data_IF_826233629846
#
_entry.id   IF_826233629846
#
_cell.length_a   1.000
_cell.length_b   1.000
_cell.length_c   1.000
_cell.angle_alpha   90.00
_cell.angle_beta   90.00
_cell.angle_gamma   90.00
#
_symmetry.space_group_name_H-M   'P 1'
#
loop_
_entity.id
_entity.type
_entity.pdbx_description
1 polymer ?
#
# COMPACT_ATOMS: atom_id res chain seq x y z
N UNK A 1 -31.46 16.43 11.24
CA UNK A 1 -29.74 17.09 11.34
C UNK A 1 -28.77 16.61 12.13
N UNK A 2 -27.69 16.00 11.65
CA UNK A 2 -27.10 15.52 12.63
C UNK A 2 -26.21 16.30 13.68
N UNK A 3 -26.55 16.13 15.21
CA UNK A 3 -25.73 17.20 15.81
C UNK A 3 -24.27 16.87 15.94
N UNK A 4 -23.58 17.68 15.40
CA UNK A 4 -21.98 17.34 15.72
C UNK A 4 -21.36 17.86 17.04
N UNK A 5 -20.74 16.79 17.06
CA UNK A 5 -20.09 16.13 18.75
C UNK A 5 -18.93 17.40 18.76
N UNK A 6 -18.99 18.49 20.17
CA UNK A 6 -18.05 19.01 20.46
C UNK A 6 -16.55 18.72 21.03
N UNK A 7 -16.58 17.58 21.20
CA UNK A 7 -15.30 17.00 21.80
C UNK A 7 -15.16 15.97 20.29
N UNK A 8 -15.74 15.44 19.41
CA UNK A 8 -15.07 15.10 17.72
C UNK A 8 -14.71 16.08 17.55
N UNK A 9 -14.92 17.38 17.21
CA UNK A 9 -14.02 19.04 16.82
C UNK A 9 -12.61 18.78 17.44
N UNK A 10 -12.70 19.03 18.66
CA UNK A 10 -11.57 19.38 19.51
C UNK A 10 -10.02 18.06 19.03
N UNK A 11 -10.77 16.79 19.54
CA UNK A 11 -10.00 15.41 19.25
C UNK A 11 -9.53 15.63 17.45
N UNK A 12 -10.27 15.94 16.84
CA UNK A 12 -9.98 15.65 15.43
C UNK A 12 -8.65 17.11 15.43
N UNK A 13 -8.93 18.37 15.45
CA UNK A 13 -7.77 19.26 15.74
C UNK A 13 -6.59 18.95 16.06
N UNK A 14 -6.51 18.25 17.74
CA UNK A 14 -5.69 17.63 18.11
C UNK A 14 -4.81 16.57 17.13
N UNK A 15 -5.51 15.56 16.90
CA UNK A 15 -4.71 14.75 15.82
C UNK A 15 -4.26 15.62 14.80
N UNK A 16 -4.73 16.45 13.65
CA UNK A 16 -4.16 17.10 12.73
C UNK A 16 -3.06 18.12 13.13
N UNK A 17 -2.93 18.46 14.74
CA UNK A 17 -1.82 19.43 15.11
C UNK A 17 -0.91 18.47 15.56
N UNK A 18 -0.93 17.16 15.78
CA UNK A 18 0.27 16.24 16.30
C UNK A 18 0.67 15.58 14.53
N UNK A 19 -0.26 15.33 14.11
CA UNK A 19 0.23 15.01 12.80
C UNK A 19 1.05 15.87 12.33
N UNK A 20 1.21 17.08 12.01
CA UNK A 20 1.83 18.30 11.26
C UNK A 20 2.75 17.94 11.88
N UNK A 21 2.70 18.04 13.43
CA UNK A 21 4.08 18.28 14.23
C UNK A 21 4.79 16.48 14.08
N UNK A 22 4.70 15.64 13.85
CA UNK A 22 5.30 14.53 13.66
C UNK A 22 5.60 14.79 11.80
N UNK A 23 5.08 15.23 11.07
CA UNK A 23 5.56 15.21 9.91
C UNK A 23 6.83 16.46 9.65
N UNK A 24 6.69 17.44 10.25
CA UNK A 24 7.77 18.40 10.11
C UNK A 24 8.90 18.32 10.53
N UNK A 25 8.87 17.24 11.93
CA UNK A 25 10.27 16.56 12.66
C UNK A 25 10.44 15.36 11.51
N UNK A 26 9.99 14.62 11.43
CA UNK A 26 10.14 13.38 10.37
C UNK A 26 11.18 14.63 8.47
N UNK A 27 10.90 15.32 8.66
CA UNK A 27 11.70 16.20 7.51
C UNK A 27 13.01 17.01 7.74
N UNK A 28 12.42 17.41 9.14
CA UNK A 28 13.81 17.94 9.39
C UNK A 28 15.15 16.79 10.19
N UNK A 29 14.33 15.96 10.30
CA UNK A 29 15.43 14.84 10.68
C UNK A 29 16.22 13.73 9.79
N UNK A 30 16.02 14.05 8.34
CA UNK A 30 16.00 13.57 7.52
C UNK A 30 17.38 13.83 7.02
N UNK A 31 18.28 13.16 6.88
CA UNK A 31 19.52 13.16 6.55
C UNK A 31 19.85 14.06 4.85
N UNK A 32 20.90 14.99 4.94
CA UNK A 32 21.19 15.91 4.17
C UNK A 32 22.17 15.38 2.80
N UNK A 33 23.83 15.09 3.77
CA UNK A 33 24.85 15.08 3.06
C UNK A 33 25.01 13.42 3.52
N UNK A 34 25.87 12.98 3.15
CA UNK A 34 26.83 11.36 2.62
C UNK A 34 27.12 11.39 4.28
N UNK A 35 28.25 12.78 4.82
CA UNK A 35 28.84 12.61 6.51
C UNK A 35 27.51 12.16 7.08
N UNK A 36 26.45 12.76 7.38
CA UNK A 36 25.53 12.89 8.56
C UNK A 36 24.99 11.22 8.23
N UNK A 37 24.93 10.10 7.21
CA UNK A 37 24.70 9.02 7.15
C UNK A 37 26.51 8.20 7.42
N UNK A 38 27.10 8.63 7.31
CA UNK A 38 28.21 7.90 8.01
C UNK A 38 28.28 8.03 9.63
N UNK A 39 27.81 9.24 9.30
CA UNK A 39 27.94 9.34 11.29
C UNK A 39 26.67 8.59 11.86
N UNK A 40 25.82 8.31 11.26
CA UNK A 40 24.12 8.04 12.15
C UNK A 40 24.76 6.12 11.51
N UNK A 41 25.35 5.47 10.35
CA UNK A 41 25.86 4.13 10.74
C UNK A 41 27.05 3.92 11.94
N UNK A 42 27.59 4.82 11.62
CA UNK A 42 28.78 4.99 12.84
C UNK A 42 28.55 4.59 14.27
N UNK A 43 27.22 5.77 14.63
CA UNK A 43 26.15 5.44 16.16
C UNK A 43 25.78 4.67 16.06
N UNK A 44 25.27 3.39 14.82
CA UNK A 44 24.53 2.30 14.91
C UNK A 44 25.69 1.23 15.45
N UNK A 45 26.90 1.31 14.59
CA UNK A 45 27.97 0.70 14.87
C UNK A 45 28.53 0.82 16.47
N UNK A 46 28.34 1.26 16.48
CA UNK A 46 28.54 1.47 18.31
C UNK A 46 27.65 1.39 19.45
N UNK A 47 26.21 1.30 18.60
CA UNK A 47 24.86 0.89 19.79
C UNK A 47 25.16 -0.16 19.77
N UNK A 48 24.93 -1.38 18.56
CA UNK A 48 24.90 -3.10 18.90
C UNK A 48 25.87 -3.80 19.75
N UNK A 49 26.97 -2.93 20.25
CA UNK A 49 27.72 -3.78 20.92
C UNK A 49 27.21 -3.63 22.58
N UNK A 50 26.05 -2.89 22.45
CA UNK A 50 25.37 -3.13 24.07
C UNK A 50 24.20 -3.90 24.34
N UNK A 51 23.87 -4.43 23.41
CA UNK A 51 22.77 -5.60 23.66
C UNK A 51 23.40 -7.13 23.09
N UNK A 52 23.83 -7.64 23.97
CA UNK A 52 24.20 -9.05 24.35
C UNK A 52 23.56 -8.92 25.27
N UNK A 53 22.62 -8.80 26.21
CA UNK A 53 21.94 -9.37 27.23
C UNK A 53 21.91 -11.23 26.67
N UNK A 54 23.15 -12.07 28.18
CA UNK A 54 23.62 -13.32 28.41
C UNK A 54 21.67 -13.51 28.65
N UNK A 55 21.16 -14.02 27.74
CA UNK A 55 19.80 -14.90 28.16
C UNK A 55 20.57 -16.38 29.45
N UNK A 56 20.26 -16.28 29.66
CA UNK A 56 20.82 -17.61 30.86
C UNK A 56 19.69 -18.59 30.76
N UNK A 57 19.92 -19.59 29.99
CA UNK A 57 19.31 -20.45 30.15
C UNK A 57 19.60 -21.35 31.47
N UNK A 58 18.09 -21.46 32.35
CA UNK A 58 17.89 -21.87 33.35
C UNK A 58 16.83 -23.23 33.28
N UNK A 59 17.67 -24.08 33.63
CA UNK A 59 16.75 -25.72 33.70
C UNK A 59 15.95 -26.31 34.81
N UNK A 60 14.91 -27.01 34.04
CA UNK A 60 14.04 -27.39 35.14
C UNK A 60 13.01 -27.08 35.83
N UNK A 61 11.49 -27.47 35.07
CA UNK A 61 11.04 -28.31 35.52
C UNK A 61 9.91 -29.36 34.68
N UNK A 62 9.72 -30.35 34.69
CA UNK A 62 9.17 -31.63 34.07
C UNK A 62 7.72 -31.63 33.99
N UNK A 63 7.59 -31.95 32.96
CA UNK A 63 5.98 -33.45 32.56
C UNK A 63 5.38 -33.66 31.74
N UNK A 64 6.33 -34.67 31.73
CA UNK A 64 5.55 -36.04 31.05
C UNK A 64 4.64 -36.12 29.56
N UNK A 65 5.40 -37.19 28.64
CA UNK A 65 4.84 -37.80 27.35
C UNK A 65 4.03 -39.29 27.85
N UNK A 66 2.42 -39.11 27.73
CA UNK A 66 2.25 -40.66 27.62
C UNK A 66 1.42 -40.99 25.86
N UNK A 67 2.36 -42.13 25.37
CA UNK A 67 1.72 -42.56 23.86
C UNK A 67 0.63 -43.10 23.96
N UNK A 68 -0.54 -43.25 23.67
CA UNK A 68 -0.70 -44.12 22.85
C UNK A 68 -1.66 -44.47 21.27
N UNK A 69 -1.12 -45.64 20.45
CA UNK A 69 -1.69 -45.55 19.01
C UNK A 69 -2.81 -46.33 19.12
N UNK A 70 -3.29 -46.01 17.84
CA UNK A 70 -4.05 -46.70 16.48
C UNK A 70 -5.88 -45.94 16.79
N UNK A 71 -6.52 -46.27 15.62
CA UNK A 71 -6.66 -47.06 14.58
C UNK A 71 -7.84 -46.56 13.55
N UNK A 72 -7.84 -46.48 12.35
CA UNK A 72 -8.80 -45.75 11.42
C UNK A 72 -9.77 -47.17 11.16
N UNK A 73 -10.56 -47.10 11.57
CA UNK A 73 -12.48 -47.87 11.16
C UNK A 73 -13.09 -47.23 10.22
N UNK A 74 -13.85 -47.90 8.90
CA UNK A 74 -14.27 -47.76 7.64
C UNK A 74 -15.39 -47.37 7.95
N UNK A 75 -16.82 -46.77 8.47
CA UNK A 75 -18.14 -47.19 7.40
C UNK A 75 -18.72 -46.13 6.73
N UNK A 76 -19.76 -46.13 5.70
CA UNK A 76 -19.77 -46.23 4.62
C UNK A 76 -21.61 -45.29 4.84
N UNK A 77 -21.86 -44.59 3.84
CA UNK A 77 -23.45 -44.38 3.92
C UNK A 77 -24.37 -43.73 4.34
N UNK A 78 -24.87 -42.93 3.71
CA UNK A 78 -26.32 -42.51 3.35
C UNK A 78 -26.92 -41.52 2.46
N UNK A 79 -27.30 -41.38 1.80
CA UNK A 79 -27.97 -40.97 0.38
C UNK A 79 -29.00 -40.32 -0.08
N UNK A 80 -28.94 -39.20 -0.87
CA UNK A 80 -30.25 -38.50 -1.54
C UNK A 80 -30.71 -37.48 -1.02
N UNK A 81 -31.45 -36.34 -1.56
CA UNK A 81 -31.79 -36.54 -2.57
C UNK A 81 -31.21 -34.68 -3.57
N UNK A 82 -31.24 -34.36 -4.55
CA UNK A 82 -31.47 -33.23 -5.35
C UNK A 82 -31.87 -33.22 -6.25
N UNK A 83 -32.78 -32.75 -6.69
CA UNK A 83 -33.88 -32.37 -8.46
C UNK A 83 -34.06 -30.54 -8.57
N UNK A 84 -32.82 -30.51 -9.64
CA UNK A 84 -33.23 -30.88 -11.08
C UNK A 84 -34.04 -29.42 -11.60
N UNK A 85 -33.97 -29.11 -12.82
CA UNK A 85 -33.92 -28.12 -13.85
C UNK A 85 -32.76 -26.99 -14.45
N UNK A 86 -31.57 -26.99 -15.36
CA UNK A 86 -32.22 -27.39 -16.56
C UNK A 86 -30.45 -27.71 -16.87
N UNK A 87 -30.82 -28.63 -18.25
CA UNK A 87 -29.19 -28.83 -19.61
C UNK A 87 -28.65 -27.93 -19.73
N UNK A 88 -26.76 -27.97 -19.83
CA UNK A 88 -26.50 -28.29 -20.92
C UNK A 88 -24.70 -28.37 -21.07
N UNK A 89 -24.16 -29.32 -21.68
CA UNK A 89 -23.25 -30.53 -21.12
C UNK A 89 -22.34 -29.23 -21.92
N UNK A 90 -21.18 -29.77 -21.28
CA UNK A 90 -19.88 -29.64 -21.60
C UNK A 90 -19.09 -30.33 -20.45
N UNK A 91 -18.02 -31.14 -21.00
CA UNK A 91 -17.04 -31.96 -20.50
C UNK A 91 -15.88 -30.88 -19.91
N UNK A 92 -15.43 -31.70 -18.91
CA UNK A 92 -14.36 -30.94 -17.72
C UNK A 92 -13.80 -32.27 -17.66
N UNK A 93 -12.50 -32.79 -18.43
CA UNK A 93 -11.34 -33.96 -18.23
C UNK A 93 -10.73 -33.00 -16.78
N UNK A 94 -10.63 -34.45 -15.97
CA UNK A 94 -9.81 -34.74 -14.43
C UNK A 94 -8.72 -34.68 -15.12
N UNK A 95 -7.58 -33.62 -14.12
CA UNK A 95 -6.26 -33.53 -14.06
C UNK A 95 -5.73 -33.45 -12.88
N UNK A 96 -6.07 -34.57 -12.08
CA UNK A 96 -4.96 -34.25 -10.79
C UNK A 96 -4.28 -35.90 -10.98
N UNK A 97 -3.56 -36.03 -11.40
CA UNK A 97 -2.41 -37.61 -11.24
C UNK A 97 -1.13 -36.51 -11.39
N UNK A 98 -0.36 -36.99 -10.02
CA UNK A 98 1.08 -36.51 -9.31
C UNK A 98 1.84 -37.15 -9.86
N UNK A 99 2.65 -37.26 -10.79
CA UNK A 99 4.35 -37.51 -10.92
C UNK A 99 4.78 -37.21 -9.86
N UNK A 100 5.86 -38.11 -8.71
CA UNK A 100 6.66 -38.09 -8.38
C UNK A 100 8.03 -37.86 -8.67
N UNK A 101 8.68 -36.59 -8.42
CA UNK A 101 9.90 -36.55 -8.96
C UNK A 101 11.25 -36.55 -7.90
N UNK A 102 12.25 -37.34 -8.04
CA UNK A 102 12.88 -37.67 -6.85
C UNK A 102 13.53 -36.65 -5.58
N UNK A 103 13.52 -37.12 -4.52
CA UNK A 103 14.34 -36.24 -3.61
C UNK A 103 15.92 -36.42 -4.03
N UNK A 104 16.49 -35.86 -4.40
CA UNK A 104 18.11 -35.60 -4.17
C UNK A 104 18.65 -35.29 -3.09
N UNK A 105 19.73 -35.94 -2.67
CA UNK A 105 20.49 -36.12 -1.71
C UNK A 105 20.13 -34.65 -0.80
N UNK A 106 20.50 -34.78 0.65
CA UNK A 106 20.70 -33.70 1.66
C UNK A 106 22.08 -33.60 0.99
N UNK A 107 22.64 -32.04 0.93
CA UNK A 107 24.06 -31.44 1.28
C UNK A 107 24.28 -31.59 3.04
N UNK A 108 24.63 -31.87 3.36
CA UNK A 108 25.63 -31.18 4.57
C UNK A 108 26.19 -30.43 4.56
N UNK A 109 25.71 -29.02 4.79
CA UNK A 109 26.71 -27.87 5.10
C UNK A 109 26.80 -27.53 6.42
N UNK A 110 28.46 -28.24 6.04
CA UNK A 110 29.84 -28.39 7.13
C UNK A 110 30.04 -26.61 7.41
N UNK A 111 29.27 -26.58 8.62
CA UNK A 111 29.35 -25.03 9.28
C UNK A 111 30.74 -25.10 10.07
N UNK A 112 31.99 -25.14 9.53
CA UNK A 112 32.96 -24.87 10.09
C UNK A 112 34.48 -24.21 8.83
N UNK A 113 34.22 -22.93 8.51
CA UNK A 113 35.03 -22.14 8.23
C UNK A 113 34.52 -20.29 8.02
N UNK A 114 34.14 -20.35 8.95
CA UNK A 114 34.21 -18.18 8.90
C UNK A 114 35.52 -18.17 9.51
N UNK A 115 36.85 -18.20 7.90
CA UNK A 115 37.76 -17.16 7.92
C UNK A 115 36.41 -16.02 7.61
N UNK A 116 37.27 -14.48 7.96
CA UNK A 116 36.78 -13.47 8.01
C UNK A 116 37.86 -13.18 7.08
N UNK A 117 37.55 -13.66 5.77
CA UNK A 117 38.17 -12.36 4.45
C UNK A 117 38.15 -11.52 4.56
N UNK A 118 38.50 -10.62 5.22
CA UNK A 118 38.41 -9.05 5.30
C UNK A 118 38.29 -8.77 3.64
N UNK A 119 37.51 -8.92 3.23
CA UNK A 119 36.84 -8.16 1.80
C UNK A 119 37.48 -6.81 2.23
N UNK A 120 38.60 -6.45 1.82
CA UNK A 120 38.55 -4.96 1.68
C UNK A 120 37.82 -4.12 0.70
N UNK A 121 36.62 -3.38 1.44
CA UNK A 121 35.57 -2.93 0.25
C UNK A 121 36.08 -1.65 0.05
N UNK A 122 36.28 -1.64 -1.47
CA UNK A 122 37.00 -0.59 -1.84
C UNK A 122 36.08 1.03 -1.21
N UNK A 123 37.53 1.74 -1.22
CA UNK A 123 36.26 3.06 -0.72
C UNK A 123 35.46 3.86 -1.65
N UNK A 124 35.31 3.38 -3.04
CA UNK A 124 34.25 3.05 -3.75
C UNK A 124 32.93 2.71 -3.51
N UNK A 125 33.12 1.41 -3.59
CA UNK A 125 32.23 0.75 -2.86
C UNK A 125 31.31 1.34 -2.09
N UNK A 126 32.02 1.56 -0.79
CA UNK A 126 31.97 2.38 0.56
C UNK A 126 30.91 3.70 -0.04
N UNK A 127 31.59 4.50 -0.87
CA UNK A 127 30.72 5.76 -1.46
C UNK A 127 29.64 5.62 -2.14
N UNK A 128 30.01 4.69 -2.76
CA UNK A 128 28.29 4.41 -3.27
C UNK A 128 27.30 3.54 -2.55
N UNK A 129 27.36 2.39 -1.84
CA UNK A 129 27.04 2.38 -0.56
C UNK A 129 26.28 3.58 0.37
N UNK A 130 27.67 4.57 0.52
CA UNK A 130 26.52 6.04 1.50
C UNK A 130 25.66 6.37 0.41
N UNK A 131 25.64 7.03 -0.57
CA UNK A 131 25.03 7.38 -1.79
C UNK A 131 23.69 7.13 -1.79
N UNK A 132 23.55 5.15 -1.87
CA UNK A 132 22.40 4.42 -1.90
C UNK A 132 21.50 4.49 -0.54
N UNK A 133 22.44 4.56 0.32
CA UNK A 133 21.63 4.99 1.96
C UNK A 133 20.76 6.26 2.05
N UNK A 134 21.83 7.60 2.19
CA UNK A 134 21.08 8.86 1.55
C UNK A 134 19.87 8.91 1.09
N UNK A 135 20.18 8.47 -0.57
CA UNK A 135 18.75 8.24 -1.01
C UNK A 135 17.46 7.83 -0.47
N UNK A 136 17.44 6.54 0.55
CA UNK A 136 16.60 5.49 0.73
C UNK A 136 16.52 6.98 2.18
N UNK A 137 17.12 7.56 2.80
CA UNK A 137 16.73 8.01 4.43
C UNK A 137 15.76 9.41 3.62
N UNK A 138 16.13 10.30 2.88
CA UNK A 138 15.92 10.92 2.69
C UNK A 138 14.39 11.13 1.82
N UNK A 139 14.29 9.91 1.73
CA UNK A 139 12.61 9.38 0.45
C UNK A 139 11.65 8.98 1.66
N UNK A 140 12.26 8.56 2.58
CA UNK A 140 11.38 7.85 3.81
C UNK A 140 10.27 8.92 4.34
N UNK A 141 10.24 10.31 4.47
CA UNK A 141 9.17 11.34 4.71
C UNK A 141 8.44 11.40 3.94
N UNK A 142 8.80 11.59 2.78
CA UNK A 142 8.30 11.33 1.65
C UNK A 142 7.30 10.40 1.19
N UNK A 143 7.62 8.99 1.38
CA UNK A 143 7.46 8.00 0.97
C UNK A 143 5.91 7.70 1.93
N UNK A 144 6.55 7.65 3.40
CA UNK A 144 5.28 8.06 4.36
C UNK A 144 4.24 8.67 3.76
N UNK A 145 4.30 10.11 3.63
CA UNK A 145 3.12 10.90 3.00
C UNK A 145 2.13 10.39 2.21
N UNK A 146 3.13 10.20 1.05
CA UNK A 146 2.71 9.68 -0.18
C UNK A 146 1.36 8.26 0.09
N UNK A 147 1.87 7.39 1.00
CA UNK A 147 1.22 5.99 1.41
C UNK A 147 -0.24 6.80 2.39
N UNK A 148 0.18 7.47 3.29
CA UNK A 148 -0.95 7.84 3.96
C UNK A 148 -1.98 8.56 2.96
N UNK A 149 -1.55 9.94 2.38
CA UNK A 149 -2.29 9.86 0.89
C UNK A 149 -3.10 9.21 0.29
N UNK A 150 -2.59 8.82 -0.26
CA UNK A 150 -3.28 7.57 -1.61
C UNK A 150 -4.16 6.79 -0.49
N UNK A 151 -3.80 6.10 0.39
CA UNK A 151 -4.75 5.24 1.40
C UNK A 151 -6.11 6.26 1.90
N UNK A 152 -6.18 7.27 2.73
CA UNK A 152 -7.11 7.83 2.85
C UNK A 152 -8.22 8.39 1.58
N UNK A 153 -7.19 8.91 0.38
CA UNK A 153 -7.83 9.28 -0.60
C UNK A 153 -8.95 7.64 -1.26
N UNK A 154 -8.48 6.78 -1.77
CA UNK A 154 -8.84 5.46 -2.39
C UNK A 154 -9.62 4.80 -1.00
N UNK A 155 -10.02 5.11 0.19
CA UNK A 155 -10.82 4.83 1.02
C UNK A 155 -12.20 5.72 0.30
N UNK A 156 -12.02 6.62 -0.24
CA UNK A 156 -13.03 7.73 -0.25
C UNK A 156 -13.61 7.43 -1.54
N UNK A 157 -12.54 6.99 -2.33
CA UNK A 157 -13.15 5.99 -3.90
C UNK A 157 -13.76 5.14 -3.83
N UNK A 158 -13.37 4.27 -3.01
CA UNK A 158 -13.89 2.72 -2.63
C UNK A 158 -15.45 2.85 -2.43
N UNK A 159 -15.99 4.15 -1.45
CA UNK A 159 -16.71 3.99 -0.65
C UNK A 159 -17.66 4.67 -2.07
N UNK A 160 -17.46 5.50 -2.88
CA UNK A 160 -17.80 6.01 -3.73
C UNK A 160 -18.61 5.29 -5.18
N UNK A 161 -17.11 3.95 -5.40
CA UNK A 161 -17.67 3.33 -6.25
C UNK A 161 -18.83 2.40 -5.69
N UNK A 162 -18.80 1.55 -4.26
CA UNK A 162 -19.74 0.92 -3.39
C UNK A 162 -21.24 1.92 -3.48
N UNK A 163 -21.13 3.21 -3.35
CA UNK A 163 -22.33 4.04 -3.80
C UNK A 163 -23.07 4.29 -5.21
N UNK A 164 -22.10 3.71 -6.01
CA UNK A 164 -22.60 4.10 -7.49
C UNK A 164 -23.30 2.30 -7.69
N UNK A 165 -22.29 1.73 -7.00
CA UNK A 165 -23.05 -0.01 -7.14
C UNK A 165 -24.14 -0.25 -6.69
N UNK A 166 -24.96 0.82 -5.37
CA UNK A 166 -25.77 0.44 -4.81
C UNK A 166 -26.90 1.08 -5.95
N UNK A 167 -26.74 2.39 -6.43
CA UNK A 167 -27.64 2.67 -7.55
C UNK A 167 -27.95 1.86 -8.54
N UNK A 168 -27.05 1.62 -9.00
CA UNK A 168 -26.61 0.39 -10.64
C UNK A 168 -27.54 -0.45 -10.59
N UNK A 169 -27.53 -1.21 -9.12
CA UNK A 169 -28.25 -2.46 -8.96
C UNK A 169 -29.44 -2.44 -8.59
N UNK A 170 -29.85 -1.27 -8.40
CA UNK A 170 -31.19 -0.67 -7.45
C UNK A 170 -31.52 -1.71 -6.09
N UNK A 171 -30.43 -1.45 -5.16
CA UNK A 171 -30.72 -2.21 -4.10
C UNK A 171 -31.85 -1.39 -2.85
N UNK A 172 -32.76 -2.16 -2.54
CA UNK A 172 -33.64 -1.64 -1.83
C UNK A 172 -32.99 -1.38 -0.19
N UNK A 173 -31.92 -1.88 0.38
CA UNK A 173 -31.94 -2.16 1.89
C UNK A 173 -30.67 -0.59 1.84
N UNK A 174 -30.04 -0.58 0.67
CA UNK A 174 -29.15 0.70 0.98
C UNK A 174 -29.44 1.99 0.82
N UNK A 175 -30.59 2.79 0.78
CA UNK A 175 -30.95 4.18 0.79
C UNK A 175 -31.01 4.44 2.23
N UNK A 176 -31.01 4.21 3.26
CA UNK A 176 -30.94 3.85 4.51
C UNK A 176 -29.29 4.74 4.23
N UNK A 177 -28.55 3.99 4.13
CA UNK A 177 -27.09 4.35 4.33
C UNK A 177 -26.77 5.37 3.41
N UNK A 178 -27.40 5.99 2.47
CA UNK A 178 -26.69 6.74 1.37
C UNK A 178 -26.13 7.79 1.32
N UNK A 179 -26.92 8.59 2.89
CA UNK A 179 -26.22 10.05 3.57
C UNK A 179 -25.03 9.67 4.36
N UNK A 180 -25.04 8.52 4.61
CA UNK A 180 -23.50 8.44 5.40
C UNK A 180 -22.06 7.99 4.28
N UNK A 181 -22.77 7.52 3.16
CA UNK A 181 -21.41 6.98 2.07
C UNK A 181 -21.32 8.03 1.33
N UNK A 182 -22.40 9.45 1.26
CA UNK A 182 -22.04 10.50 0.79
C UNK A 182 -21.65 11.19 1.61
N UNK A 183 -21.74 11.35 2.84
CA UNK A 183 -21.06 11.98 4.30
C UNK A 183 -19.13 11.41 4.01
N UNK A 184 -19.06 10.27 3.95
CA UNK A 184 -17.71 9.79 3.93
C UNK A 184 -16.94 10.13 2.74
N UNK A 185 -17.50 9.86 1.43
CA UNK A 185 -17.30 10.16 -0.10
C UNK A 185 -16.53 12.05 0.22
N UNK A 186 -17.05 12.55 0.95
CA UNK A 186 -16.57 13.72 1.67
C UNK A 186 -15.37 14.70 1.75
N UNK A 187 -14.71 13.21 2.03
CA UNK A 187 -12.98 13.82 2.13
C UNK A 187 -12.29 13.41 0.39
N UNK A 188 -13.03 13.26 -0.22
CA UNK A 188 -12.12 13.04 -1.65
C UNK A 188 -11.86 14.14 -2.16
N UNK A 189 -12.26 15.23 -2.15
CA UNK A 189 -12.49 16.39 -2.76
C UNK A 189 -10.78 17.00 -1.89
N UNK A 190 -11.36 17.35 -0.30
CA UNK A 190 -9.48 17.20 0.35
C UNK A 190 -8.56 16.83 0.05
N UNK A 191 -8.86 15.34 0.31
CA UNK A 191 -7.88 14.30 -0.16
C UNK A 191 -7.28 14.56 -1.57
N UNK A 192 -7.98 14.59 -2.68
CA UNK A 192 -7.09 14.87 -4.19
C UNK A 192 -6.35 15.99 -4.12
N UNK A 193 -6.48 17.17 -3.59
CA UNK A 193 -6.14 17.89 -3.73
C UNK A 193 -4.80 18.33 -2.51
N UNK A 194 -4.82 17.64 -1.81
CA UNK A 194 -3.38 17.34 -0.88
C UNK A 194 -2.68 16.08 -1.86
N UNK A 195 -3.07 15.46 -2.05
CA UNK A 195 -2.11 14.16 -2.89
C UNK A 195 -1.65 14.43 -4.48
N UNK A 196 -2.54 15.38 -5.41
CA UNK A 196 -1.97 16.26 -6.51
C UNK A 196 -1.07 17.63 -6.08
N UNK A 197 -1.15 17.88 -5.33
CA UNK A 197 -0.02 19.03 -4.29
C UNK A 197 0.86 17.93 -4.37
N UNK A 198 1.28 17.01 -3.67
CA UNK A 198 2.02 16.08 -3.24
C UNK A 198 2.88 15.60 -4.92
N UNK A 199 2.27 14.67 -5.97
CA UNK A 199 2.82 14.35 -6.89
C UNK A 199 3.41 15.79 -7.99
N UNK A 200 2.92 17.24 -7.25
CA UNK A 200 3.46 18.43 -8.47
C UNK A 200 4.64 18.36 -7.61
N UNK A 201 4.90 18.32 -5.98
CA UNK A 201 6.44 18.36 -5.56
C UNK A 201 7.08 17.30 -6.14
N UNK A 202 6.71 16.42 -5.86
CA UNK A 202 7.44 15.12 -6.16
C UNK A 202 8.09 15.25 -7.99
N UNK A 203 7.32 15.61 -8.79
CA UNK A 203 7.42 15.88 -9.93
C UNK A 203 8.54 16.91 -10.34
N UNK A 204 8.43 18.40 -9.33
CA UNK A 204 9.97 19.19 -9.01
C UNK A 204 10.73 19.25 -8.57
N UNK A 205 11.54 17.28 -7.63
CA UNK A 205 12.29 17.17 -7.39
C UNK A 205 12.24 18.11 -5.86
N UNK A 206 11.13 18.85 -5.76
CA UNK A 206 11.55 19.50 -4.52
C UNK A 206 11.60 19.01 -3.36
N UNK A 207 13.28 19.66 -2.80
CA UNK A 207 13.57 18.71 -1.69
C UNK A 207 13.98 17.53 -1.41
N UNK A 208 14.74 16.98 -2.82
CA UNK A 208 15.67 16.32 -2.94
C UNK A 208 14.86 14.74 -2.96
N UNK A 209 13.44 14.78 -3.61
CA UNK A 209 12.52 13.91 -3.40
C UNK A 209 13.19 13.04 -4.68
N UNK A 210 12.98 11.74 -4.72
CA UNK A 210 13.42 10.65 -5.95
C UNK A 210 12.12 9.65 -5.77
N UNK A 211 10.80 9.57 -5.16
CA UNK A 211 9.81 8.75 -5.18
C UNK A 211 10.03 8.25 -6.46
N UNK A 212 9.71 8.72 -7.53
CA UNK A 212 9.60 7.89 -8.99
C UNK A 212 11.28 8.08 -9.26
N UNK A 213 11.52 6.66 -9.63
CA UNK A 213 12.98 6.42 -10.72
C UNK A 213 12.96 7.04 -11.88
N UNK A 214 11.98 6.78 -12.48
CA UNK A 214 11.46 6.95 -13.96
C UNK A 214 11.74 9.02 -14.65
N UNK A 215 11.71 10.01 -13.15
CA UNK A 215 11.48 10.82 -13.53
C UNK A 215 13.11 11.66 -13.55
N UNK A 216 13.76 11.06 -13.31
CA UNK A 216 15.51 11.07 -13.37
C UNK A 216 15.50 11.12 -14.50
N UNK A 217 16.33 12.52 -15.10
CA UNK A 217 16.41 12.41 -16.44
C UNK A 217 18.02 11.29 -17.00
N UNK A 218 19.12 11.00 -16.25
CA UNK A 218 20.04 10.26 -16.24
C UNK A 218 19.36 8.64 -16.49
N UNK A 219 18.35 8.46 -16.30
CA UNK A 219 17.92 7.09 -16.46
C UNK A 219 17.13 6.87 -17.94
N UNK A 220 17.05 7.79 -18.60
CA UNK A 220 16.72 8.29 -19.94
C UNK A 220 17.65 8.63 -20.72
N UNK A 221 18.49 8.80 -20.63
CA UNK A 221 19.86 9.02 -21.91
C UNK A 221 21.19 8.36 -22.27
N UNK A 222 21.00 7.89 -23.26
CA UNK A 222 21.92 6.86 -23.65
C UNK A 222 23.75 6.87 -23.24
N UNK A 223 23.54 7.86 -22.83
CA UNK A 223 25.18 8.26 -22.87
C UNK A 223 25.71 8.39 -21.30
N UNK A 224 24.50 8.33 -20.25
CA UNK A 224 24.56 8.39 -18.88
C UNK A 224 25.21 6.91 -18.20
N UNK A 225 25.81 6.45 -17.14
CA UNK A 225 26.11 5.63 -16.62
C UNK A 225 24.65 4.71 -16.06
N UNK A 226 23.44 5.45 -15.43
CA UNK A 226 22.48 5.05 -15.19
C UNK A 226 21.73 4.81 -16.16
N UNK A 227 21.71 4.48 -17.23
CA UNK A 227 20.72 4.37 -18.28
C UNK A 227 19.86 3.54 -18.56
N UNK A 228 18.72 2.95 -18.31
CA UNK A 228 17.96 1.55 -18.00
C UNK A 228 16.60 1.94 -19.82
N UNK A 229 17.21 1.23 -20.37
CA UNK A 229 16.79 1.06 -21.30
C UNK A 229 14.90 0.39 -21.76
N UNK A 230 14.42 0.03 -20.49
CA UNK A 230 13.10 -0.38 -19.91
C UNK A 230 12.47 1.06 -19.74
N UNK A 231 13.01 1.81 -19.16
CA UNK A 231 12.37 2.97 -18.45
C UNK A 231 12.22 3.85 -19.93
N UNK A 232 13.12 4.07 -20.38
CA UNK A 232 13.11 4.85 -22.19
C UNK A 232 12.27 4.19 -23.01
N UNK A 233 12.10 2.72 -23.29
CA UNK A 233 10.87 2.23 -23.86
C UNK A 233 9.49 3.10 -23.43
N UNK A 234 9.35 3.03 -22.09
CA UNK A 234 8.05 3.79 -21.56
C UNK A 234 7.92 5.35 -20.84
N UNK A 235 9.00 6.19 -21.84
CA UNK A 235 9.13 7.43 -21.28
C UNK A 235 7.77 8.09 -22.33
N UNK A 236 7.64 7.57 -23.29
CA UNK A 236 5.95 8.19 -23.90
C UNK A 236 4.95 8.58 -22.97
N UNK A 237 5.00 7.11 -21.70
CA UNK A 237 3.48 7.42 -20.77
C UNK A 237 4.31 7.57 -19.37
N UNK A 238 5.68 7.39 -18.98
CA UNK A 238 6.56 7.85 -17.69
C UNK A 238 6.65 9.72 -18.33
N UNK A 239 6.11 10.27 -19.06
CA UNK A 239 6.45 11.52 -18.88
C UNK A 239 5.94 12.58 -18.17
N UNK A 240 6.86 13.29 -17.43
CA UNK A 240 5.75 14.05 -16.10
C UNK A 240 4.69 14.97 -16.71
N UNK A 241 4.52 15.70 -17.93
CA UNK A 241 3.13 16.40 -18.34
C UNK A 241 2.11 15.36 -18.22
N UNK A 242 2.09 14.43 -18.90
CA UNK A 242 1.61 13.10 -19.05
C UNK A 242 0.92 12.60 -17.74
N UNK A 243 1.85 12.43 -17.03
CA UNK A 243 1.63 11.68 -15.98
C UNK A 243 0.97 12.86 -15.14
N UNK A 244 1.48 14.59 -14.42
CA UNK A 244 0.03 14.66 -13.97
C UNK A 244 -0.75 15.28 -14.57
N UNK A 245 -0.70 15.51 -15.83
CA UNK A 245 -2.15 15.58 -16.61
C UNK A 245 -3.40 14.19 -16.48
N UNK A 246 -3.21 13.01 -16.67
CA UNK A 246 -3.92 12.28 -16.51
C UNK A 246 -4.25 12.12 -15.32
N UNK A 247 -3.07 11.95 -13.92
CA UNK A 247 -3.32 12.11 -12.60
C UNK A 247 -4.64 13.35 -12.44
N UNK A 248 -4.60 14.86 -13.06
CA UNK A 248 -5.57 15.44 -13.10
C UNK A 248 -6.84 15.28 -13.10
N UNK A 249 -7.03 14.70 -15.04
CA UNK A 249 -8.61 13.98 -15.28
C UNK A 249 -8.89 12.93 -14.42
N UNK A 250 -8.29 11.72 -13.67
CA UNK A 250 -8.68 10.99 -13.03
C UNK A 250 -9.26 11.80 -11.74
N UNK A 251 -8.95 12.76 -11.09
CA UNK A 251 -9.47 13.13 -10.07
C UNK A 251 -10.44 13.96 -10.36
N UNK A 252 -10.31 14.92 -11.32
CA UNK A 252 -11.49 16.19 -11.91
C UNK A 252 -12.89 14.76 -11.74
N UNK A 253 -12.74 13.70 -12.93
CA UNK A 253 -13.77 12.65 -13.05
C UNK A 253 -14.62 12.22 -11.75
N UNK A 254 -13.37 11.63 -10.58
CA UNK A 254 -14.43 11.46 -9.48
C UNK A 254 -14.80 12.27 -8.87
N UNK A 255 -14.45 13.71 -8.71
CA UNK A 255 -14.98 14.73 -7.88
C UNK A 255 -16.10 15.09 -8.74
N UNK A 256 -16.22 15.33 -10.14
CA UNK A 256 -16.98 15.38 -10.63
C UNK A 256 -18.45 14.33 -10.59
N UNK A 257 -18.03 13.29 -10.97
CA UNK A 257 -19.19 12.53 -10.61
C UNK A 257 -19.66 12.27 -9.11
N UNK A 258 -18.72 12.71 -8.17
CA UNK A 258 -19.41 12.81 -6.44
C UNK A 258 -20.26 13.97 -6.32
N UNK A 259 -19.96 15.24 -7.36
CA UNK A 259 -20.91 16.43 -6.78
C UNK A 259 -21.75 16.37 -7.40
N UNK A 260 -22.08 15.91 -9.11
CA UNK A 260 -23.36 15.63 -9.66
C UNK A 260 -23.92 14.66 -8.68
N UNK A 261 -23.74 13.31 -8.32
CA UNK A 261 -24.53 12.67 -7.68
C UNK A 261 -25.28 12.96 -6.61
N UNK A 262 -24.47 13.37 -5.77
CA UNK A 262 -24.66 14.52 -4.48
C UNK A 262 -26.09 15.67 -4.55
N UNK A 263 -25.83 16.12 -5.59
CA UNK A 263 -26.11 17.27 -6.01
C UNK A 263 -27.77 17.06 -6.51
N UNK A 264 -27.61 16.01 -7.13
CA UNK A 264 -29.19 15.39 -7.42
C UNK A 264 -30.01 14.64 -6.23
N UNK A 265 -28.99 14.23 -5.87
CA UNK A 265 -29.43 12.98 -4.52
C UNK A 265 -30.34 14.36 -3.40
N UNK A 266 -29.71 15.15 -3.49
CA UNK A 266 -30.59 16.44 -2.19
C UNK A 266 -31.39 17.29 -3.22
N UNK A 267 -31.27 17.22 -4.42
CA UNK A 267 -32.88 17.33 -4.94
C UNK A 267 -33.50 16.62 -5.14
N UNK A 268 -33.82 15.13 -5.19
CA UNK A 268 -34.57 14.06 -4.96
C UNK A 268 -35.10 14.17 -4.13
N UNK A 269 -34.72 14.96 -2.81
CA UNK A 269 -35.30 14.52 -1.80
C UNK A 269 -36.49 16.00 -1.44
N UNK A 270 -36.21 16.80 -2.43
CA UNK A 270 -37.38 18.18 -2.55
C UNK A 270 -38.23 17.86 -3.59
N UNK A 271 -37.80 16.80 -4.06
CA UNK A 271 -39.11 16.81 -5.73
C UNK A 271 -40.02 16.07 -5.52
N UNK A 272 -40.76 16.12 -6.27
CA UNK A 272 -42.43 15.37 -6.38
C UNK A 272 -42.44 14.58 -7.75
N UNK A 273 -41.05 13.84 -8.40
CA UNK A 273 -40.85 13.01 -9.64
C UNK A 273 -39.50 12.73 -9.22
N UNK A 274 -39.59 11.68 -9.96
CA UNK A 274 -37.76 10.93 -10.06
C UNK A 274 -37.12 11.05 -10.94
N UNK A 275 -37.48 12.55 -11.63
CA UNK A 275 -36.36 12.90 -12.25
C UNK A 275 -34.62 12.88 -11.96
N UNK A 276 -34.34 13.16 -11.03
CA UNK A 276 -33.15 13.31 -10.56
C UNK A 276 -32.24 11.78 -10.11
N UNK A 277 -33.24 11.25 -9.63
CA UNK A 277 -32.42 9.35 -9.40
C UNK A 277 -32.85 8.74 -10.31
N UNK A 278 -33.00 9.39 -11.65
CA UNK A 278 -33.07 8.24 -13.36
C UNK A 278 -31.77 9.04 -13.75
N UNK A 279 -31.28 10.69 -13.29
CA UNK A 279 -29.90 11.01 -13.88
C UNK A 279 -28.66 10.63 -12.80
N UNK A 280 -28.70 9.93 -12.18
CA UNK A 280 -27.94 9.47 -11.16
C UNK A 280 -28.05 7.75 -11.33
N UNK A 281 -28.59 7.11 -12.21
CA UNK A 281 -29.13 6.09 -12.73
C UNK A 281 -28.13 6.14 -13.98
#
# INVERSE_FOLDING_TARGET
MYTFSSKLKTFSFILMALGVVGIVAGFLNAPKTIEDVEKLLADSHHKEASHSEKVSHDEHAAHAVEATHAEAKVVDSVKVEAVDSTHAVAEAVDSSAVAAVAVAETHSDNHDSHKKDEVAHSDEDHQKHLEHVLHQLQNKPWSALYVACIFFMLISVGVLAFYAIQYAAQAGWSPILFRVMESITGYLLPGSIIFFILLVAASMHWGHNHIFVWMNPDVINPKHADYDKLIDLKSGYLNVPFFLGRAAVFLIVWNLYRYFSRKNSLAQDAASDNSNYKKNF
#
